data_IF_765802959299
#
_entry.id   IF_765802959299
#
_cell.length_a   1.000
_cell.length_b   1.000
_cell.length_c   1.000
_cell.angle_alpha   90.00
_cell.angle_beta   90.00
_cell.angle_gamma   90.00
#
_symmetry.space_group_name_H-M   'P 1'
#
loop_
_entity.id
_entity.type
_entity.pdbx_description
1 polymer ?
#
# COMPACT_ATOMS: atom_id res chain seq x y z
N UNK A 1 -2.83 -21.94 16.01
CA UNK A 1 -1.29 -21.37 15.22
C UNK A 1 -1.90 -19.71 14.87
N UNK A 2 -1.20 -18.25 16.07
CA UNK A 2 -1.54 -17.63 15.28
C UNK A 2 0.00 -17.07 14.47
N UNK A 3 -1.01 -16.89 13.41
CA UNK A 3 -0.55 -16.50 11.93
C UNK A 3 0.38 -15.15 12.22
N UNK A 4 1.53 -15.47 12.62
CA UNK A 4 2.03 -14.17 12.87
C UNK A 4 1.82 -13.26 11.38
N UNK A 5 0.63 -12.33 11.52
CA UNK A 5 0.44 -11.05 10.52
C UNK A 5 2.15 -10.86 9.52
N UNK A 6 2.15 -12.01 8.86
CA UNK A 6 3.54 -11.96 7.60
C UNK A 6 3.07 -10.47 6.49
N UNK A 7 3.94 -9.18 5.81
CA UNK A 7 3.25 -8.63 5.24
C UNK A 7 4.38 -8.89 3.65
N UNK A 8 4.12 -8.20 2.51
CA UNK A 8 5.06 -7.76 1.66
C UNK A 8 4.97 -6.63 1.58
N UNK A 9 6.11 -5.67 1.39
CA UNK A 9 6.28 -4.55 1.25
C UNK A 9 7.22 -4.39 -0.13
N UNK A 10 6.75 -3.30 -0.94
CA UNK A 10 7.22 -3.23 -2.48
C UNK A 10 6.53 -2.05 -2.99
N UNK A 11 6.98 -1.41 -3.93
CA UNK A 11 6.57 -0.29 -4.81
C UNK A 11 5.72 -0.23 -4.95
N UNK A 12 4.47 0.65 -5.94
CA UNK A 12 3.37 0.36 -6.36
C UNK A 12 3.72 0.03 -8.31
N UNK A 13 5.20 0.56 -8.57
CA UNK A 13 5.89 0.52 -9.48
C UNK A 13 5.68 -1.11 -9.85
N UNK A 14 6.12 -1.82 -9.18
CA UNK A 14 5.86 -3.21 -9.41
C UNK A 14 4.61 -4.47 -9.66
N UNK A 15 3.37 -3.39 -9.41
CA UNK A 15 1.94 -3.64 -9.71
C UNK A 15 2.06 -3.20 -10.98
N UNK A 16 2.91 -2.06 -11.66
CA UNK A 16 2.33 -1.90 -13.62
C UNK A 16 2.49 -2.54 -14.43
N UNK A 17 1.57 -2.42 -15.23
CA UNK A 17 1.44 -3.26 -16.34
C UNK A 17 1.01 -2.47 -17.59
N UNK A 18 1.86 -2.21 -18.84
CA UNK A 18 1.29 -2.04 -20.14
C UNK A 18 -0.15 -2.48 -20.31
N UNK A 19 -0.96 -3.00 -20.18
CA UNK A 19 -2.27 -3.52 -20.20
C UNK A 19 -3.44 -3.30 -19.12
N UNK A 20 -4.56 -2.85 -19.78
CA UNK A 20 -6.10 -2.52 -18.91
C UNK A 20 -6.15 -3.44 -17.89
N UNK A 21 -6.76 -2.93 -16.76
CA UNK A 21 -6.26 -3.93 -15.67
C UNK A 21 -7.23 -4.65 -15.64
N UNK A 22 -8.69 -5.11 -16.70
CA UNK A 22 -9.39 -6.19 -16.99
C UNK A 22 -8.99 -6.97 -17.65
N UNK A 23 -7.82 -7.05 -18.53
CA UNK A 23 -7.28 -7.95 -19.76
C UNK A 23 -6.14 -8.49 -19.14
N UNK A 24 -5.56 -8.36 -18.04
CA UNK A 24 -4.42 -9.05 -17.23
C UNK A 24 -5.52 -10.61 -16.96
N UNK A 25 -4.91 -11.61 -17.69
CA UNK A 25 -4.87 -12.75 -17.49
C UNK A 25 -4.36 -13.45 -16.44
N UNK A 26 -4.88 -14.54 -16.31
CA UNK A 26 -4.03 -15.58 -14.72
C UNK A 26 -2.41 -15.64 -15.40
N UNK A 27 -1.97 -15.94 -16.27
CA UNK A 27 -0.03 -16.35 -16.28
C UNK A 27 -0.16 -14.87 -16.17
N UNK A 28 -0.01 -14.04 -16.98
CA UNK A 28 0.71 -12.70 -16.57
C UNK A 28 0.09 -12.31 -14.98
N UNK A 29 -0.92 -12.70 -14.36
CA UNK A 29 -0.79 -12.26 -13.03
C UNK A 29 -0.07 -13.20 -12.07
N UNK A 30 -0.03 -14.14 -11.96
CA UNK A 30 0.65 -14.76 -11.53
C UNK A 30 2.39 -14.35 -11.70
N UNK A 31 3.05 -14.54 -13.03
CA UNK A 31 4.08 -14.19 -12.86
C UNK A 31 4.32 -12.56 -12.44
N UNK A 32 3.92 -11.69 -12.41
CA UNK A 32 4.10 -10.22 -11.36
C UNK A 32 3.72 -10.14 -10.00
N UNK A 33 2.86 -11.41 -9.49
CA UNK A 33 2.82 -11.48 -8.20
C UNK A 33 4.66 -12.66 -7.84
N UNK A 34 4.86 -13.03 -8.80
CA UNK A 34 5.97 -13.95 -8.46
C UNK A 34 7.16 -12.69 -8.57
N UNK A 35 7.22 -11.98 -9.51
CA UNK A 35 7.87 -10.58 -9.29
C UNK A 35 8.53 -9.95 -8.02
N UNK A 36 7.06 -9.77 -7.62
CA UNK A 36 6.65 -8.86 -6.69
C UNK A 36 7.12 -9.77 -5.45
N UNK A 37 7.24 -11.27 -4.95
CA UNK A 37 7.61 -12.31 -3.75
C UNK A 37 9.30 -11.83 -4.20
N UNK A 38 10.03 -12.36 -5.46
CA UNK A 38 11.51 -11.90 -5.45
C UNK A 38 11.88 -10.75 -5.06
N UNK A 39 11.04 -9.61 -5.54
CA UNK A 39 11.63 -8.18 -5.35
C UNK A 39 11.58 -8.51 -3.17
N UNK A 40 10.34 -8.40 -2.78
CA UNK A 40 10.32 -8.45 -1.36
C UNK A 40 11.30 -9.30 -0.56
N UNK A 41 11.80 -10.79 -1.47
CA UNK A 41 12.75 -11.71 -0.74
C UNK A 41 14.15 -10.95 -0.90
N UNK A 42 14.37 -10.43 -1.72
CA UNK A 42 15.46 -9.45 -1.79
C UNK A 42 15.64 -8.29 -1.40
N UNK A 43 15.18 -7.62 -1.15
CA UNK A 43 15.06 -6.35 -0.06
C UNK A 43 15.14 -6.99 0.69
N UNK A 44 14.44 -8.19 1.45
CA UNK A 44 14.52 -8.15 2.65
C UNK A 44 15.35 -8.72 3.34
N UNK A 45 16.57 -9.81 2.58
CA UNK A 45 17.68 -10.34 2.39
C UNK A 45 18.59 -9.57 2.49
N UNK A 46 18.34 -8.38 1.61
CA UNK A 46 19.20 -7.33 1.70
C UNK A 46 19.75 -6.40 3.53
N UNK A 47 18.15 -6.76 3.83
CA UNK A 47 18.60 -5.96 4.53
C UNK A 47 18.72 -6.96 6.49
N UNK A 48 18.71 -7.83 5.81
CA UNK A 48 19.50 -8.94 6.86
C UNK A 48 20.62 -8.87 7.43
N UNK A 49 21.42 -8.03 6.09
CA UNK A 49 23.13 -7.13 6.79
C UNK A 49 23.23 -6.47 8.17
N UNK A 50 22.05 -5.92 8.64
CA UNK A 50 22.01 -4.98 9.77
C UNK A 50 21.34 -6.15 11.20
N UNK A 51 21.49 -7.55 10.60
CA UNK A 51 21.03 -8.08 11.70
C UNK A 51 22.67 -9.10 12.38
N UNK A 52 22.52 -10.02 13.27
CA UNK A 52 23.27 -11.02 13.99
C UNK A 52 23.28 -12.04 13.04
N UNK A 53 24.72 -12.13 12.70
CA UNK A 53 25.05 -13.08 12.00
C UNK A 53 24.44 -14.50 12.19
N UNK A 54 24.71 -14.69 13.25
CA UNK A 54 24.26 -16.13 14.05
C UNK A 54 22.70 -16.06 14.37
N UNK A 55 22.42 -15.02 14.07
CA UNK A 55 20.26 -15.11 14.25
C UNK A 55 19.99 -15.36 13.07
N UNK A 56 20.63 -15.03 11.75
CA UNK A 56 20.51 -15.36 10.58
C UNK A 56 20.26 -16.88 10.05
N UNK A 57 21.82 -17.37 10.33
CA UNK A 57 22.04 -18.49 10.12
C UNK A 57 21.30 -19.47 11.01
N UNK A 58 21.25 -19.46 12.11
CA UNK A 58 20.30 -20.48 12.98
C UNK A 58 18.85 -20.38 12.03
N UNK A 59 17.76 -19.19 12.46
CA UNK A 59 16.89 -19.22 11.46
C UNK A 59 17.05 -19.83 9.75
N UNK A 60 17.73 -19.44 9.00
CA UNK A 60 17.94 -20.06 8.07
C UNK A 60 18.17 -21.83 8.00
N UNK A 61 18.65 -22.51 8.81
CA UNK A 61 18.68 -23.44 8.92
C UNK A 61 17.02 -24.36 9.56
N UNK A 62 17.04 -23.75 10.38
CA UNK A 62 15.18 -24.23 10.88
C UNK A 62 15.01 -23.82 9.66
N UNK A 63 14.69 -23.15 9.11
CA UNK A 63 13.63 -23.16 7.86
C UNK A 63 14.15 -24.36 6.98
N UNK A 64 15.01 -24.03 6.39
CA UNK A 64 15.86 -25.81 5.93
C UNK A 64 15.46 -26.83 6.22
N UNK A 65 15.24 -27.03 7.58
CA UNK A 65 14.62 -28.60 8.84
C UNK A 65 13.49 -28.50 7.86
N UNK A 66 12.45 -27.27 8.66
CA UNK A 66 11.20 -27.23 8.20
C UNK A 66 10.86 -27.57 7.03
N UNK A 67 12.00 -27.11 6.16
CA UNK A 67 11.52 -27.54 4.20
C UNK A 67 12.09 -28.34 3.45
N UNK A 68 12.76 -29.64 3.94
CA UNK A 68 13.72 -30.17 3.30
C UNK A 68 13.59 -30.69 1.65
N UNK A 69 12.76 -30.19 0.67
CA UNK A 69 12.96 -29.53 -0.56
C UNK A 69 13.81 -28.60 -0.87
N UNK A 70 14.26 -27.52 0.18
CA UNK A 70 15.55 -27.15 -0.20
C UNK A 70 16.91 -27.28 0.20
N UNK A 71 17.42 -27.06 -0.80
CA UNK A 71 19.18 -27.32 -0.77
C UNK A 71 19.44 -26.73 0.42
N UNK A 72 20.48 -27.52 1.16
CA UNK A 72 21.09 -26.84 2.62
C UNK A 72 21.97 -25.52 2.09
N UNK A 73 21.67 -24.42 3.08
CA UNK A 73 22.09 -23.22 2.86
C UNK A 73 23.56 -23.36 2.66
N UNK A 74 24.56 -22.81 2.00
CA UNK A 74 25.71 -23.03 1.41
C UNK A 74 26.68 -21.58 1.92
N UNK A 75 26.05 -20.48 1.68
CA UNK A 75 26.96 -19.64 1.69
C UNK A 75 25.86 -18.48 2.61
N UNK A 76 26.31 -17.62 3.14
CA UNK A 76 25.45 -16.20 3.64
C UNK A 76 24.71 -15.37 3.09
N UNK A 77 24.99 -15.53 1.61
CA UNK A 77 23.88 -15.26 1.24
C UNK A 77 22.76 -15.79 0.63
N UNK A 78 22.94 -17.20 0.58
CA UNK A 78 21.43 -17.91 0.73
C UNK A 78 21.03 -18.12 2.21
N UNK A 79 21.69 -18.22 2.76
CA UNK A 79 21.38 -18.20 4.40
C UNK A 79 20.54 -16.85 4.53
N UNK A 80 20.90 -15.56 4.31
CA UNK A 80 20.11 -14.40 3.91
C UNK A 80 18.83 -14.32 3.11
N UNK A 81 18.73 -15.30 2.07
CA UNK A 81 17.39 -15.50 1.31
C UNK A 81 16.19 -16.40 2.53
N UNK A 82 16.94 -17.26 3.04
CA UNK A 82 16.14 -18.22 3.89
C UNK A 82 15.48 -18.08 4.86
N UNK A 83 16.37 -16.48 5.67
CA UNK A 83 15.93 -15.89 6.23
C UNK A 83 14.49 -15.13 5.94
N UNK A 84 14.80 -14.49 5.11
CA UNK A 84 13.87 -13.26 4.67
C UNK A 84 12.38 -14.11 3.77
N UNK A 85 12.71 -15.43 3.41
CA UNK A 85 11.81 -16.18 3.17
C UNK A 85 10.57 -16.83 4.91
N UNK A 86 11.28 -16.78 5.66
CA UNK A 86 10.93 -16.92 6.65
C UNK A 86 10.25 -15.92 7.35
N UNK A 87 10.92 -15.31 7.71
CA UNK A 87 10.21 -13.43 7.82
C UNK A 87 8.88 -13.01 6.74
N UNK A 88 9.10 -13.61 5.72
CA UNK A 88 7.88 -13.74 4.66
C UNK A 88 6.59 -14.80 4.71
N UNK A 89 7.11 -15.74 4.80
CA UNK A 89 6.15 -16.25 4.80
C UNK A 89 6.11 -17.12 3.50
N UNK A 90 7.32 -17.28 2.80
CA UNK A 90 7.25 -17.88 1.60
C UNK A 90 8.11 -19.60 1.84
N UNK A 91 7.39 -20.01 1.06
CA UNK A 91 8.23 -21.75 0.88
C UNK A 91 9.32 -21.57 -0.23
N UNK A 92 10.13 -21.92 -0.33
CA UNK A 92 11.30 -21.73 -1.70
C UNK A 92 10.72 -23.56 -2.31
N UNK A 93 10.21 -23.23 -3.43
CA UNK A 93 10.78 -24.45 -3.86
C UNK A 93 11.57 -25.11 -4.99
N UNK A 94 12.42 -24.15 -5.40
CA UNK A 94 13.20 -24.04 -6.43
C UNK A 94 14.41 -23.36 -6.10
N UNK A 95 15.84 -23.86 -7.06
CA UNK A 95 17.43 -23.37 -6.52
C UNK A 95 17.25 -21.69 -6.89
N UNK A 96 17.50 -21.41 -5.53
CA UNK A 96 18.05 -19.85 -5.60
C UNK A 96 18.61 -18.99 -6.38
N UNK A 97 17.64 -18.36 -7.74
CA UNK A 97 18.67 -17.49 -8.66
C UNK A 97 18.27 -15.86 -8.01
N UNK A 98 19.78 -15.54 -7.00
CA UNK A 98 20.32 -14.21 -6.44
C UNK A 98 20.37 -13.38 -8.09
N UNK A 99 21.12 -13.87 -8.96
CA UNK A 99 21.29 -12.81 -10.26
C UNK A 99 20.19 -12.57 -11.03
N UNK A 100 19.04 -13.28 -10.89
CA UNK A 100 17.39 -13.18 -11.49
C UNK A 100 16.36 -12.33 -10.66
N UNK A 101 17.13 -12.61 -8.95
CA UNK A 101 15.76 -11.72 -8.34
C UNK A 101 16.87 -10.16 -8.23
N UNK A 102 17.93 -10.49 -8.35
CA UNK A 102 18.32 -8.57 -8.30
C UNK A 102 18.37 -7.98 -9.71
N UNK A 103 17.76 -8.34 -10.75
CA UNK A 103 17.63 -8.52 -11.79
C UNK A 103 16.23 -7.76 -11.66
N UNK A 104 15.61 -8.68 -10.94
CA UNK A 104 13.89 -8.13 -10.94
C UNK A 104 13.57 -6.76 -9.50
N UNK A 105 14.52 -7.20 -9.07
CA UNK A 105 15.01 -5.63 -8.23
C UNK A 105 15.21 -4.19 -9.16
N UNK A 106 16.30 -4.04 -9.80
CA UNK A 106 16.86 -3.05 -10.49
C UNK A 106 15.81 -2.81 -11.32
N UNK A 107 14.76 -3.63 -11.86
CA UNK A 107 13.76 -3.72 -12.49
C UNK A 107 12.88 -2.52 -12.26
N UNK A 108 12.55 -3.15 -10.94
CA UNK A 108 11.18 -2.30 -10.48
C UNK A 108 11.42 -1.07 -10.10
N UNK A 109 12.92 -0.83 -9.34
CA UNK A 109 13.76 0.31 -8.63
C UNK A 109 13.91 1.08 -9.86
N UNK A 110 13.94 0.56 -11.15
CA UNK A 110 13.97 1.69 -12.09
C UNK A 110 12.80 1.92 -13.05
N UNK A 111 12.03 1.61 -12.71
CA UNK A 111 10.53 2.09 -13.07
C UNK A 111 10.40 3.86 -12.77
N UNK A 112 10.12 4.51 -13.77
CA UNK A 112 10.52 5.94 -13.42
C UNK A 112 8.81 6.26 -12.40
N UNK A 113 8.66 6.77 -11.57
CA UNK A 113 7.70 7.01 -10.56
C UNK A 113 7.45 6.02 -9.55
N UNK A 114 6.51 5.59 -9.18
CA UNK A 114 5.54 4.72 -8.74
C UNK A 114 6.48 4.39 -7.64
N UNK A 115 6.96 5.35 -6.61
CA UNK A 115 7.94 5.15 -5.98
C UNK A 115 6.85 4.67 -4.05
N UNK A 116 5.61 4.99 -3.99
CA UNK A 116 5.01 4.68 -3.06
C UNK A 116 5.05 3.67 -2.50
N UNK A 117 5.55 2.79 -1.41
CA UNK A 117 5.14 1.70 -0.74
C UNK A 117 4.02 1.06 -0.76
N UNK A 118 3.77 0.61 -1.03
CA UNK A 118 2.64 -0.25 -0.38
C UNK A 118 2.83 -2.26 0.08
N UNK A 119 1.98 -2.06 1.57
CA UNK A 119 2.02 -3.20 2.54
C UNK A 119 1.21 -3.96 2.11
N UNK A 120 1.47 -5.45 2.04
CA UNK A 120 0.04 -5.63 2.06
C UNK A 120 0.08 -7.37 2.40
N UNK A 121 -0.79 -7.71 3.58
CA UNK A 121 -0.83 -8.93 4.25
C UNK A 121 -0.41 -9.91 3.32
N UNK A 122 0.30 -11.25 3.66
CA UNK A 122 0.70 -12.40 2.86
C UNK A 122 -0.41 -13.07 2.24
N UNK A 123 -1.68 -13.17 3.46
CA UNK A 123 -2.52 -14.11 3.00
C UNK A 123 -3.28 -13.02 1.76
N UNK A 124 -3.40 -12.02 1.29
CA UNK A 124 -3.98 -11.56 0.71
C UNK A 124 -3.08 -11.77 -0.68
N UNK A 125 -1.95 -11.53 -0.61
CA UNK A 125 -1.29 -11.69 -1.72
C UNK A 125 -1.16 -12.78 -2.30
N UNK A 126 -1.42 -13.88 -1.72
CA UNK A 126 -1.53 -15.17 -1.98
C UNK A 126 -2.47 -15.44 -2.67
N UNK A 127 -3.95 -14.82 -1.82
CA UNK A 127 -5.07 -15.00 -2.66
C UNK A 127 -5.41 -14.34 -3.60
N UNK A 128 -4.81 -13.19 -4.30
CA UNK A 128 -4.64 -12.32 -5.37
C UNK A 128 -3.39 -13.44 -6.64
N UNK A 129 -2.79 -14.64 -6.16
CA UNK A 129 -2.20 -15.49 -7.10
C UNK A 129 -3.14 -16.13 -7.20
N UNK A 130 -3.06 -17.07 -6.20
CA UNK A 130 -4.21 -18.43 -6.54
C UNK A 130 -5.44 -18.50 -6.33
N UNK A 131 -6.34 -17.69 -6.21
CA UNK A 131 -7.50 -17.79 -5.71
C UNK A 131 -8.00 -16.92 -7.41
N UNK A 132 -9.29 -17.69 -7.74
CA UNK A 132 -10.33 -17.04 -9.08
C UNK A 132 -10.93 -16.16 -8.79
N UNK A 133 -11.01 -16.14 -7.38
CA UNK A 133 -12.01 -14.61 -6.68
C UNK A 133 -11.01 -13.33 -6.89
N UNK A 134 -10.43 -13.17 -7.41
CA UNK A 134 -9.46 -12.23 -7.50
C UNK A 134 -9.06 -12.08 -8.93
N UNK A 135 -9.88 -10.96 -9.71
CA UNK A 135 -9.36 -10.15 -10.69
C UNK A 135 -7.80 -9.24 -10.28
N UNK A 136 -7.09 -9.36 -11.72
CA UNK A 136 -6.00 -8.40 -11.07
C UNK A 136 -6.10 -7.04 -10.95
N UNK A 137 -7.49 -6.12 -11.47
CA UNK A 137 -8.27 -5.36 -11.18
C UNK A 137 -8.21 -5.01 -9.41
N UNK A 138 -9.41 -6.36 -9.19
CA UNK A 138 -9.20 -5.79 -7.25
C UNK A 138 -8.02 -5.94 -6.60
N UNK A 139 -6.70 -6.07 -6.95
CA UNK A 139 -5.68 -6.59 -6.58
C UNK A 139 -4.60 -5.13 -6.78
N UNK A 140 -4.80 -4.54 -7.86
CA UNK A 140 -4.49 -3.46 -8.24
C UNK A 140 -4.84 -2.17 -7.42
N UNK A 141 -6.60 -2.18 -7.64
CA UNK A 141 -7.52 -1.06 -6.51
C UNK A 141 -7.08 -1.33 -4.73
N UNK A 142 -6.89 -2.51 -4.88
CA UNK A 142 -6.50 -2.51 -3.30
C UNK A 142 -5.03 -2.24 -3.00
N UNK A 143 -4.07 -2.31 -3.67
CA UNK A 143 -2.80 -1.71 -3.47
C UNK A 143 -2.60 -0.11 -3.66
N UNK A 144 -3.47 0.47 -4.53
CA UNK A 144 -3.88 1.52 -4.60
C UNK A 144 -4.17 1.98 -3.20
N UNK A 145 -5.26 1.61 -2.96
CA UNK A 145 -5.65 2.18 -1.26
C UNK A 145 -5.45 1.98 -0.24
N UNK A 146 -4.24 0.79 -0.37
CA UNK A 146 -2.85 0.85 0.62
C UNK A 146 -2.04 1.67 0.47
N UNK A 147 -1.32 1.94 -0.80
CA UNK A 147 -0.47 3.16 -0.98
C UNK A 147 -1.03 4.18 -0.62
N UNK A 148 -1.82 5.03 -0.99
CA UNK A 148 -2.54 5.91 -0.98
C UNK A 148 -2.58 6.31 0.77
N UNK A 149 -3.30 5.78 1.56
CA UNK A 149 -3.44 5.46 3.32
C UNK A 149 -1.99 5.24 3.68
N UNK A 150 -1.36 5.06 3.46
CA UNK A 150 0.17 4.76 3.47
C UNK A 150 0.15 4.54 5.28
N UNK A 151 1.19 5.02 5.71
CA UNK A 151 1.91 5.23 6.98
C UNK A 151 0.46 5.69 8.31
N UNK A 152 -0.64 6.66 7.66
CA UNK A 152 -1.65 7.28 8.34
C UNK A 152 -2.97 6.36 8.76
N UNK A 153 -3.15 6.40 10.04
CA UNK A 153 -4.32 5.82 10.26
C UNK A 153 -5.88 6.26 9.43
N UNK A 154 -6.17 7.37 8.59
CA UNK A 154 -6.63 7.13 7.32
C UNK A 154 -6.59 8.27 6.66
N UNK A 155 -6.91 7.81 5.53
CA UNK A 155 -6.38 9.19 4.62
C UNK A 155 -7.64 9.67 3.39
N UNK A 156 -7.86 10.90 2.79
CA UNK A 156 -8.74 10.90 1.75
C UNK A 156 -8.24 10.54 0.23
N UNK A 157 -8.89 10.15 -0.25
CA UNK A 157 -8.77 9.09 -1.49
C UNK A 157 -9.80 9.84 -2.52
N UNK A 158 -9.53 10.39 -4.02
CA UNK A 158 -10.64 9.97 -4.86
C UNK A 158 -10.35 9.16 -5.62
N UNK A 159 -11.62 8.69 -7.13
CA UNK A 159 -11.28 7.61 -7.70
C UNK A 159 -10.44 7.91 -8.24
N UNK A 160 -9.81 9.20 -9.07
CA UNK A 160 -9.21 9.56 -9.70
C UNK A 160 -7.40 9.27 -9.70
N UNK A 161 -7.12 9.52 -8.19
CA UNK A 161 -6.44 9.17 -7.57
C UNK A 161 -6.46 7.66 -6.97
N UNK A 162 -6.74 6.85 -7.35
CA UNK A 162 -7.18 5.56 -6.63
C UNK A 162 -6.45 4.80 -8.19
N UNK A 163 -7.07 5.13 -9.17
CA UNK A 163 -7.06 4.62 -10.54
C UNK A 163 -5.77 5.26 -11.00
N UNK A 164 -4.99 6.26 -10.49
CA UNK A 164 -3.44 6.62 -10.58
C UNK A 164 -2.66 5.55 -10.25
N UNK A 165 -2.71 5.34 -8.90
CA UNK A 165 -2.05 4.14 -8.25
C UNK A 165 -2.26 3.06 -8.48
N UNK A 166 -3.38 2.87 -9.23
CA UNK A 166 -4.00 1.24 -9.63
C UNK A 166 -3.12 0.80 -10.80
N UNK A 167 -2.59 1.45 -11.13
CA UNK A 167 -1.96 2.02 -12.62
C UNK A 167 -0.11 1.70 -12.35
N UNK A 168 0.48 1.71 -11.08
CA UNK A 168 1.31 1.29 -10.32
C UNK A 168 2.00 3.29 -10.51
N UNK A 169 1.32 4.02 -10.83
CA UNK A 169 1.71 5.21 -10.94
C UNK A 169 1.41 6.15 -9.45
N UNK A 170 2.58 6.83 -9.06
CA UNK A 170 2.32 7.74 -7.85
C UNK A 170 1.67 8.98 -7.83
N UNK A 171 1.36 9.81 -9.52
CA UNK A 171 0.63 10.82 -9.35
C UNK A 171 0.03 10.65 -10.81
N UNK A 172 -0.63 12.22 -11.34
CA UNK A 172 -1.40 11.88 -12.39
C UNK A 172 -0.45 12.56 -13.56
N UNK A 173 0.92 12.99 -13.14
CA UNK A 173 2.06 13.46 -13.99
C UNK A 173 2.60 12.58 -14.54
N UNK A 174 2.38 11.41 -13.42
CA UNK A 174 3.61 10.09 -13.94
C UNK A 174 2.38 8.93 -15.18
N UNK A 175 1.63 8.79 -14.59
CA UNK A 175 0.23 8.52 -15.52
C UNK A 175 0.36 9.31 -17.16
N UNK A 176 -0.02 10.41 -16.73
CA UNK A 176 -0.25 10.65 -18.35
C UNK A 176 1.23 10.89 -18.99
N UNK A 177 2.66 10.78 -18.34
CA UNK A 177 3.60 10.21 -19.41
C UNK A 177 3.98 8.78 -19.73
N UNK A 178 3.21 7.67 -18.84
CA UNK A 178 3.77 6.14 -19.04
C UNK A 178 2.91 5.22 -18.57
N UNK A 179 1.32 5.79 -19.11
CA UNK A 179 0.23 5.06 -19.52
C UNK A 179 -0.78 5.51 -20.26
N UNK A 180 -1.14 4.55 -21.49
CA UNK A 180 -2.05 5.36 -22.47
C UNK A 180 -3.27 5.43 -21.62
N UNK A 181 -4.39 6.41 -22.49
CA UNK A 181 -5.54 6.35 -21.43
C UNK A 181 -6.91 5.37 -21.86
N UNK A 182 -6.36 4.86 -23.29
CA UNK A 182 -7.37 3.63 -23.54
C UNK A 182 -7.16 2.57 -22.76
N UNK A 183 -5.76 2.48 -21.69
CA UNK A 183 -5.84 1.53 -20.79
C UNK A 183 -6.25 1.50 -19.48
N UNK A 184 -6.95 2.78 -19.26
CA UNK A 184 -7.68 3.41 -18.22
C UNK A 184 -8.93 2.78 -17.63
N UNK A 185 -9.19 2.70 -16.50
CA UNK A 185 -10.32 2.25 -16.09
C UNK A 185 -11.19 3.25 -16.03
N UNK A 186 -12.89 3.27 -16.17
CA UNK A 186 -13.88 4.51 -15.86
C UNK A 186 -13.91 4.50 -14.57
N UNK A 187 -14.22 5.65 -14.36
CA UNK A 187 -14.73 5.72 -12.83
C UNK A 187 -15.71 5.05 -12.00
N UNK A 188 -16.77 4.50 -12.91
CA UNK A 188 -17.73 3.47 -12.84
C UNK A 188 -16.94 1.75 -11.96
N UNK A 189 -16.08 1.68 -13.29
CA UNK A 189 -15.41 0.66 -12.82
C UNK A 189 -14.12 0.45 -11.35
N UNK A 190 -14.19 1.51 -11.60
CA UNK A 190 -13.48 2.30 -9.95
C UNK A 190 -14.22 2.03 -8.83
N UNK A 191 -15.13 2.61 -8.93
CA UNK A 191 -16.48 2.97 -8.20
C UNK A 191 -16.82 1.22 -7.51
N UNK A 192 -16.67 0.40 -8.21
CA UNK A 192 -17.46 -0.70 -8.34
C UNK A 192 -16.88 -1.89 -7.73
N UNK A 193 -15.50 -1.58 -8.03
CA UNK A 193 -14.63 -2.55 -7.52
C UNK A 193 -13.87 -2.57 -5.78
N UNK A 194 -13.53 -0.68 -5.96
CA UNK A 194 -13.95 -0.21 -4.60
C UNK A 194 -15.67 -1.02 -3.24
N UNK A 195 -16.71 -0.87 -4.12
CA UNK A 195 -17.68 -1.51 -3.61
C UNK A 195 -17.79 -2.67 -3.31
N UNK A 196 -16.59 -3.64 -4.19
CA UNK A 196 -16.85 -4.92 -4.07
C UNK A 196 -15.43 -5.58 -2.90
N UNK A 197 -14.67 -4.63 -2.80
CA UNK A 197 -13.73 -4.69 -1.99
C UNK A 197 -13.99 -4.22 -0.78
N UNK A 198 -14.83 -3.24 -0.18
CA UNK A 198 -15.51 -2.92 0.76
C UNK A 198 -16.48 -3.89 1.86
N UNK A 199 -16.91 -4.47 0.77
CA UNK A 199 -18.72 -5.77 1.39
C UNK A 199 -16.62 -6.61 1.87
N UNK A 200 -15.79 -7.00 1.11
CA UNK A 200 -15.02 -7.90 1.15
C UNK A 200 -14.30 -8.10 3.11
N UNK A 201 -14.60 -6.47 3.46
CA UNK A 201 -13.87 -5.77 4.59
C UNK A 201 -12.48 -5.64 4.51
N UNK A 202 -11.61 -5.81 3.19
CA UNK A 202 -10.28 -5.72 3.01
C UNK A 202 -9.56 -3.81 3.63
N UNK A 203 -10.77 -3.46 3.78
CA UNK A 203 -10.28 -2.04 4.51
C UNK A 203 -12.07 -1.62 4.53
N UNK A 204 -11.83 -0.10 5.20
CA UNK A 204 -13.03 0.89 5.90
C UNK A 204 -13.17 1.84 5.13
N UNK A 205 -14.20 2.29 4.59
CA UNK A 205 -14.50 3.21 4.05
C UNK A 205 -15.61 4.46 4.42
N UNK A 206 -15.38 5.91 4.70
CA UNK A 206 -16.48 6.67 5.36
C UNK A 206 -16.73 8.25 4.88
N UNK A 207 -17.47 8.10 5.00
CA UNK A 207 -18.06 9.93 4.44
C UNK A 207 -18.88 10.64 5.73
N UNK A 208 -18.85 12.22 5.75
CA UNK A 208 -19.50 12.75 7.14
C UNK A 208 -20.60 13.06 5.76
N UNK A 209 -20.51 13.29 4.61
CA UNK A 209 -21.34 14.46 3.40
C UNK A 209 -21.36 13.70 2.35
N UNK A 210 -20.84 12.61 2.38
CA UNK A 210 -21.23 11.54 1.02
C UNK A 210 -20.24 11.87 0.16
N UNK A 211 -19.81 13.60 0.27
CA UNK A 211 -18.43 14.02 -1.02
C UNK A 211 -16.97 13.44 -0.44
N UNK A 212 -16.55 13.58 0.63
CA UNK A 212 -15.22 13.34 0.99
C UNK A 212 -15.05 11.95 1.24
N UNK A 213 -14.87 11.13 0.36
CA UNK A 213 -14.30 9.59 0.92
C UNK A 213 -12.85 9.29 1.60
N UNK A 214 -13.50 8.68 3.03
CA UNK A 214 -12.11 8.67 3.81
C UNK A 214 -11.86 7.04 3.82
N UNK A 215 -10.49 6.43 3.74
CA UNK A 215 -10.33 5.23 3.99
C UNK A 215 -9.52 4.75 4.81
N UNK A 216 -9.62 3.93 5.60
CA UNK A 216 -8.46 2.89 6.84
C UNK A 216 -8.19 1.61 6.34
N UNK A 217 -7.06 1.12 6.82
CA UNK A 217 -6.50 -0.08 6.48
C UNK A 217 -6.68 -0.54 7.94
N UNK A 218 -6.39 0.33 9.20
CA UNK A 218 -6.14 0.07 10.66
C UNK A 218 -7.52 0.28 11.51
N UNK A 219 -8.39 1.08 10.87
CA UNK A 219 -9.49 1.09 11.81
C UNK A 219 -10.71 0.18 11.11
N UNK A 220 -11.46 0.12 12.24
CA UNK A 220 -12.81 -0.38 11.75
C UNK A 220 -13.73 0.78 11.57
N UNK A 221 -14.93 0.60 10.79
CA UNK A 221 -15.88 1.10 10.24
C UNK A 221 -16.69 2.42 11.49
N UNK A 222 -16.69 1.89 12.51
CA UNK A 222 -17.07 2.52 13.79
C UNK A 222 -16.36 4.05 14.51
N UNK A 223 -14.71 3.13 14.42
CA UNK A 223 -13.59 4.10 14.85
C UNK A 223 -13.03 4.80 13.58
N UNK A 224 -13.97 4.78 12.46
CA UNK A 224 -13.32 5.33 11.45
C UNK A 224 -14.47 6.51 11.45
N UNK A 225 -15.45 6.27 11.74
CA UNK A 225 -16.55 7.23 11.69
C UNK A 225 -16.61 8.09 12.85
N UNK A 226 -16.46 7.34 14.13
CA UNK A 226 -16.13 8.63 15.73
C UNK A 226 -14.95 9.31 15.05
N UNK A 227 -13.92 9.11 14.55
CA UNK A 227 -12.88 10.02 14.91
C UNK A 227 -12.93 11.04 13.56
N UNK A 228 -13.85 10.99 12.43
CA UNK A 228 -14.33 11.93 11.50
C UNK A 228 -15.04 12.84 11.89
N UNK A 229 -15.86 12.30 13.05
CA UNK A 229 -16.86 13.47 13.91
C UNK A 229 -16.61 14.19 14.78
N UNK A 230 -14.97 13.29 15.74
CA UNK A 230 -14.15 14.39 16.36
C UNK A 230 -13.47 15.27 15.78
N UNK A 231 -12.85 15.17 14.53
CA UNK A 231 -12.35 15.62 13.58
C UNK A 231 -13.18 17.39 13.50
N UNK A 232 -14.52 16.90 13.17
CA UNK A 232 -15.37 17.73 12.07
C UNK A 232 -16.25 18.43 13.45
N UNK A 233 -16.23 18.45 14.97
CA UNK A 233 -16.24 18.77 16.21
C UNK A 233 -14.85 20.13 16.36
N UNK A 234 -14.36 19.65 16.23
CA UNK A 234 -12.93 20.19 17.03
C UNK A 234 -12.59 21.37 15.58
N UNK A 235 -12.82 21.20 14.50
CA UNK A 235 -12.92 22.20 13.43
C UNK A 235 -14.09 23.38 13.69
N UNK A 236 -15.10 22.73 14.21
CA UNK A 236 -16.16 23.96 13.94
C UNK A 236 -16.05 24.59 15.76
N UNK A 237 -15.40 24.02 16.57
CA UNK A 237 -14.70 24.69 17.42
C UNK A 237 -13.72 25.91 17.55
N UNK A 238 -12.54 25.30 17.10
CA UNK A 238 -11.70 26.09 16.35
C UNK A 238 -12.19 27.46 15.12
N UNK A 239 -13.03 27.05 14.43
CA UNK A 239 -13.89 28.29 13.81
C UNK A 239 -14.71 29.03 14.41
N UNK A 240 -15.31 28.96 15.95
CA UNK A 240 -15.65 29.61 16.31
C UNK A 240 -14.84 30.30 17.46
N UNK A 241 -13.95 29.98 17.84
CA UNK A 241 -12.56 30.57 18.91
C UNK A 241 -11.80 31.90 17.46
N UNK A 242 -11.65 31.44 16.12
CA UNK A 242 -11.77 32.53 15.75
C UNK A 242 -11.97 33.49 15.26
N UNK A 243 -13.27 32.97 14.85
CA UNK A 243 -14.47 34.44 15.01
C UNK A 243 -14.33 35.09 16.29
N UNK A 244 -14.40 34.77 17.03
CA UNK A 244 -14.72 35.55 18.32
C UNK A 244 -13.85 36.14 18.68
N UNK A 245 -12.30 35.79 18.80
CA UNK A 245 -10.82 36.56 18.50
C UNK A 245 -11.08 37.79 17.32
N UNK A 246 -11.25 37.22 16.16
CA UNK A 246 -11.36 38.26 14.89
C UNK A 246 -12.52 39.35 15.65
N UNK A 247 -13.93 39.00 16.53
CA UNK A 247 -14.74 40.15 16.64
C UNK A 247 -14.39 40.88 17.74
N UNK A 248 -13.40 40.98 19.06
CA UNK A 248 -12.31 40.95 19.73
C UNK A 248 -11.66 41.89 18.80
N UNK A 249 -11.15 41.79 18.11
CA UNK A 249 -10.12 42.75 17.63
C UNK A 249 -10.47 43.39 16.63
N UNK A 250 -12.07 43.20 16.01
CA UNK A 250 -12.33 44.21 15.29
C UNK A 250 -13.10 45.62 16.32
N UNK A 251 -13.52 45.24 17.67
CA UNK A 251 -13.80 46.00 18.82
C UNK A 251 -12.79 46.50 19.45
N UNK A 252 -11.63 46.42 19.54
CA UNK A 252 -10.52 47.03 19.43
C UNK A 252 -9.99 47.76 18.87
N UNK A 253 -10.20 47.49 17.49
CA UNK A 253 -9.50 48.64 16.92
C UNK A 253 -10.52 49.54 16.39
N UNK A 254 -12.28 49.35 17.08
CA UNK A 254 -13.23 50.63 17.06
C UNK A 254 -13.12 51.17 18.01
N UNK A 255 -12.59 50.89 19.56
CA UNK A 255 -12.71 51.56 20.49
C UNK A 255 -10.97 52.42 20.25
N UNK A 256 -9.88 52.09 19.55
CA UNK A 256 -8.94 53.14 19.61
C UNK A 256 -8.87 53.72 18.54
N UNK A 257 -10.17 53.90 17.70
CA UNK A 257 -10.28 54.95 16.42
C UNK A 257 -11.11 55.85 16.74
N UNK A 258 -11.95 54.91 17.55
CA UNK A 258 -13.47 56.18 18.15
C UNK A 258 -13.27 56.90 19.53
N UNK A 259 -11.67 56.60 20.09
CA UNK A 259 -10.80 57.66 21.01
C UNK A 259 -10.12 58.40 20.91
N UNK A 260 -9.59 58.81 18.92
CA UNK A 260 -8.94 59.69 18.79
C UNK A 260 -9.92 61.14 18.39
N UNK A 261 -10.58 61.09 18.10
CA UNK A 261 -11.82 61.92 17.76
C UNK A 261 -12.34 63.04 18.95
N UNK A 262 -11.98 63.02 20.07
CA UNK A 262 -11.76 63.86 21.02
C UNK A 262 -10.87 64.70 21.45
#
# INVERSE_FOLDING_TARGET
MSVSDKYFQFPLAAIRLNKNLNDVDDDLRQFTIAQIVDYCLQVTADNAHDRDPDEVEDVAEAYHEEHPGTEKPKSREVQRIFWAAEVLGVAIQSPINRPAMRAIQQKIDNVPGGRRMVRVRADLLWDARDSKRWCWRDFAILCAIYAGVGDRDRHRLSFDFINTMANGCSNAGELARGVHSDLLLTRRQVRSTIESLDSRKLYVRASLDGRRMWYSNRMSQPELMESLVEEKVQQTEARKGQREITLAMQRAIEQRLGGASR
#
